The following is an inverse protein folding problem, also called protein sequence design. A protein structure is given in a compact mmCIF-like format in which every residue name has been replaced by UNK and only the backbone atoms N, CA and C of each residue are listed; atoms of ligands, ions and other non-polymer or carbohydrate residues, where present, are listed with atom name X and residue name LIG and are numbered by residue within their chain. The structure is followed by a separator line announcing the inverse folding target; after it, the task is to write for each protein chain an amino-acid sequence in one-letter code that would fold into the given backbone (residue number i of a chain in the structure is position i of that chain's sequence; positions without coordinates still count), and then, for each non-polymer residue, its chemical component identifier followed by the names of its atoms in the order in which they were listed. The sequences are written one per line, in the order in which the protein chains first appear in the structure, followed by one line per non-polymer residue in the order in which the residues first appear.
data_IF_283537269379
#
_entry.id   IF_283537269379
#
_cell.length_a   1.000
_cell.length_b   1.000
_cell.length_c   1.000
_cell.angle_alpha   90.00
_cell.angle_beta   90.00
_cell.angle_gamma   90.00
#
_symmetry.space_group_name_H-M   'P 1'
#
loop_
_entity.id
_entity.type
_entity.pdbx_description
1 polymer ?
#
# COMPACT_ATOMS: atom_id res chain seq x y z
N UNK A 1 25.01 34.39 10.94
CA UNK A 1 25.08 33.02 10.03
C UNK A 1 24.61 31.90 10.04
N UNK A 2 23.42 31.80 11.27
CA UNK A 2 22.69 30.77 11.57
C UNK A 2 21.14 30.61 10.89
N UNK A 3 20.93 32.00 10.66
CA UNK A 3 19.73 32.29 9.96
C UNK A 3 19.62 32.40 8.35
N UNK A 4 20.60 32.41 8.03
CA UNK A 4 20.90 32.28 6.33
C UNK A 4 20.46 30.71 5.62
N UNK A 5 20.98 30.01 6.48
CA UNK A 5 21.22 28.78 6.17
C UNK A 5 19.45 28.06 6.51
N UNK A 6 18.93 28.23 7.82
CA UNK A 6 17.54 28.39 8.08
C UNK A 6 16.34 28.92 6.99
N UNK A 7 16.88 30.61 6.43
CA UNK A 7 15.88 31.08 5.34
C UNK A 7 16.28 30.01 4.01
N UNK A 8 17.27 29.62 3.98
CA UNK A 8 17.58 28.64 2.44
C UNK A 8 16.45 27.43 2.50
N UNK A 9 16.79 26.88 3.92
CA UNK A 9 16.26 25.21 3.82
C UNK A 9 14.15 25.34 3.91
N UNK A 10 14.04 26.72 4.59
CA UNK A 10 12.68 26.76 4.61
C UNK A 10 11.91 27.23 2.93
N UNK A 11 12.65 27.77 2.20
CA UNK A 11 12.72 28.60 0.82
C UNK A 11 12.20 26.86 0.43
N UNK A 12 13.49 26.20 0.14
CA UNK A 12 13.56 24.89 -0.55
C UNK A 12 12.62 23.64 0.44
N UNK A 13 12.16 24.15 1.39
CA UNK A 13 10.71 23.23 2.07
C UNK A 13 9.29 23.46 0.78
N UNK A 14 9.41 25.01 1.02
CA UNK A 14 8.20 25.70 0.46
C UNK A 14 8.13 25.17 -1.20
N UNK A 15 9.27 24.85 -1.98
CA UNK A 15 9.10 24.78 -3.39
C UNK A 15 9.20 23.41 -3.28
N UNK A 16 9.67 22.43 -2.73
CA UNK A 16 9.08 20.78 -2.85
C UNK A 16 7.57 20.83 -2.31
N UNK A 17 7.16 21.46 -1.08
CA UNK A 17 6.00 21.25 -1.51
C UNK A 17 4.97 21.85 -1.81
N UNK A 18 5.23 22.95 -2.77
CA UNK A 18 4.64 23.31 -4.08
C UNK A 18 4.85 21.87 -5.66
N UNK A 19 6.06 21.39 -5.48
CA UNK A 19 6.06 20.71 -6.76
C UNK A 19 5.31 19.46 -6.06
N UNK A 20 5.13 19.03 -4.87
CA UNK A 20 4.25 17.60 -4.41
C UNK A 20 3.08 18.20 -4.64
N UNK A 21 2.45 19.05 -4.50
CA UNK A 21 0.96 19.72 -4.82
C UNK A 21 0.73 19.99 -6.30
N UNK A 22 1.70 20.19 -6.90
CA UNK A 22 1.63 20.11 -8.42
C UNK A 22 1.72 18.29 -9.06
N UNK A 23 2.58 17.34 -8.09
CA UNK A 23 2.52 15.64 -8.28
C UNK A 23 1.25 15.54 -8.42
N UNK A 24 0.18 15.66 -7.43
CA UNK A 24 -0.27 15.39 -6.92
C UNK A 24 -2.02 16.16 -8.10
N UNK A 25 -1.88 16.95 -8.66
CA UNK A 25 -2.35 17.51 -9.57
C UNK A 25 -2.69 16.35 -10.88
N UNK A 26 -1.18 16.08 -10.92
CA UNK A 26 -0.79 15.70 -12.27
C UNK A 26 -1.30 13.86 -11.82
N UNK A 27 -1.34 13.80 -11.14
CA UNK A 27 -2.15 11.97 -10.30
C UNK A 27 -3.76 12.09 -10.33
N UNK A 28 -4.16 12.96 -9.89
CA UNK A 28 -5.45 13.25 -10.45
C UNK A 28 -6.01 13.08 -11.56
N UNK A 29 -5.11 14.05 -12.78
CA UNK A 29 -5.63 13.82 -13.72
C UNK A 29 -5.46 12.70 -14.80
N UNK A 30 -4.37 12.09 -14.37
CA UNK A 30 -3.71 10.91 -14.70
C UNK A 30 -5.36 9.35 -13.97
N UNK A 31 -5.45 9.89 -13.25
CA UNK A 31 -6.22 8.92 -12.37
C UNK A 31 -7.57 8.90 -13.36
N UNK A 32 -8.29 9.71 -13.79
CA UNK A 32 -9.12 10.39 -14.64
C UNK A 32 -9.26 9.61 -15.97
N UNK A 33 -8.06 10.15 -16.66
CA UNK A 33 -7.53 9.37 -18.01
C UNK A 33 -7.32 7.65 -17.87
N UNK A 34 -6.92 7.41 -16.76
CA UNK A 34 -6.89 5.98 -16.58
C UNK A 34 -8.11 5.30 -16.63
N UNK A 35 -9.45 6.06 -15.81
CA UNK A 35 -10.84 5.30 -16.05
C UNK A 35 -11.67 5.60 -16.97
N UNK A 36 -11.41 6.76 -18.30
CA UNK A 36 -11.24 6.61 -19.31
C UNK A 36 -11.11 5.38 -20.18
N UNK A 37 -9.45 5.01 -20.31
CA UNK A 37 -9.12 4.18 -21.05
C UNK A 37 -9.73 3.03 -20.28
N UNK A 38 -10.18 2.60 -18.89
CA UNK A 38 -10.69 1.26 -18.82
C UNK A 38 -11.68 1.49 -19.60
N UNK A 39 -12.79 2.44 -19.77
CA UNK A 39 -13.87 2.03 -20.16
C UNK A 39 -13.93 2.17 -21.55
N UNK A 40 -13.32 2.32 -22.40
CA UNK A 40 -13.22 2.12 -23.78
C UNK A 40 -12.35 0.69 -24.34
N UNK A 41 -11.06 0.38 -22.60
CA UNK A 41 -10.63 -1.43 -23.21
C UNK A 41 -12.12 -2.28 -23.04
N UNK A 42 -12.64 -2.13 -21.94
CA UNK A 42 -13.94 -3.05 -21.11
C UNK A 42 -14.69 -3.16 -23.08
N UNK A 43 -15.28 -1.81 -23.53
CA UNK A 43 -15.95 -1.99 -25.06
C UNK A 43 -15.61 -2.40 -25.59
N UNK A 44 -14.09 -2.67 -26.06
CA UNK A 44 -13.17 -2.86 -27.06
C UNK A 44 -12.27 -4.34 -26.76
N UNK A 45 -13.33 -4.56 -25.55
CA UNK A 45 -12.56 -5.90 -25.09
C UNK A 45 -10.65 -6.20 -25.24
N UNK A 46 -10.35 -5.34 -25.24
CA UNK A 46 -9.06 -4.64 -24.89
C UNK A 46 -8.29 -5.52 -23.65
N UNK A 47 -7.09 -6.35 -23.03
CA UNK A 47 -6.21 -6.52 -21.78
C UNK A 47 -5.80 -5.10 -21.01
N UNK A 48 -6.06 -5.19 -19.60
CA UNK A 48 -5.47 -3.54 -19.12
C UNK A 48 -4.41 -3.66 -19.09
N UNK A 49 -3.50 -4.45 -18.78
CA UNK A 49 -1.78 -4.07 -19.41
C UNK A 49 -1.51 -4.59 -20.56
N UNK A 50 -0.65 -3.65 -21.25
CA UNK A 50 -0.35 -3.89 -22.27
C UNK A 50 1.11 -3.37 -22.56
N UNK A 51 2.28 -4.50 -22.23
CA UNK A 51 3.56 -4.64 -22.30
C UNK A 51 4.10 -3.48 -23.41
N UNK A 52 3.71 -3.63 -24.62
CA UNK A 52 4.61 -3.05 -25.59
C UNK A 52 4.29 -1.63 -25.31
N UNK A 53 2.92 -1.28 -25.22
CA UNK A 53 2.85 0.07 -24.68
C UNK A 53 3.58 0.91 -23.43
N UNK A 54 3.67 -0.36 -22.28
CA UNK A 54 4.75 0.24 -21.42
C UNK A 54 6.22 0.48 -21.67
N UNK A 55 6.76 -0.51 -22.72
CA UNK A 55 7.92 -0.29 -23.42
C UNK A 55 7.67 1.09 -24.48
N UNK A 56 7.17 1.14 -25.40
CA UNK A 56 7.14 2.11 -26.21
C UNK A 56 7.21 3.95 -25.34
N UNK A 57 6.79 3.91 -23.77
CA UNK A 57 6.72 5.20 -23.04
C UNK A 57 8.41 5.15 -22.26
N UNK A 58 8.75 3.68 -22.17
CA UNK A 58 9.87 3.73 -21.48
C UNK A 58 10.97 4.33 -22.63
N UNK A 59 10.63 3.98 -23.71
CA UNK A 59 11.87 4.28 -24.94
C UNK A 59 11.95 5.71 -24.91
N UNK A 60 10.51 6.27 -25.19
CA UNK A 60 10.32 7.57 -25.36
C UNK A 60 11.07 8.80 -24.81
N UNK A 61 10.64 8.31 -22.95
CA UNK A 61 11.53 8.91 -21.90
C UNK A 61 13.31 8.89 -22.32
N UNK A 62 13.69 8.13 -22.66
CA UNK A 62 14.96 8.32 -22.96
C UNK A 62 16.36 7.54 -21.76
N UNK A 63 17.09 7.57 -21.68
CA UNK A 63 18.21 7.50 -20.25
C UNK A 63 17.57 7.78 -19.20
N UNK A 64 16.72 6.48 -18.66
CA UNK A 64 16.18 7.14 -17.10
C UNK A 64 17.37 5.64 -16.08
N UNK A 65 17.96 6.55 -15.15
CA UNK A 65 17.98 6.04 -13.99
C UNK A 65 17.46 4.96 -13.58
N UNK A 66 17.77 3.59 -12.48
CA UNK A 66 17.35 2.86 -11.98
C UNK A 66 16.11 3.64 -11.35
N UNK A 67 16.32 4.41 -10.36
CA UNK A 67 15.47 5.05 -9.59
C UNK A 67 13.94 5.80 -10.33
N UNK A 68 14.67 6.64 -11.14
CA UNK A 68 13.12 6.51 -12.07
C UNK A 68 12.79 5.73 -13.07
N UNK A 69 13.28 4.95 -13.20
CA UNK A 69 12.60 3.68 -14.08
C UNK A 69 11.56 3.26 -12.90
N UNK A 70 11.99 2.86 -11.98
CA UNK A 70 11.18 2.40 -10.42
C UNK A 70 9.70 3.19 -10.53
N UNK A 71 10.45 4.28 -10.46
CA UNK A 71 9.21 5.74 -10.11
C UNK A 71 7.80 5.12 -11.71
N UNK A 72 8.77 5.48 -12.96
CA UNK A 72 7.89 5.10 -13.39
C UNK A 72 6.80 4.02 -13.90
N UNK A 73 7.55 2.60 -13.17
CA UNK A 73 6.80 1.44 -13.00
C UNK A 73 5.96 1.49 -11.93
N UNK A 74 6.03 2.24 -10.81
CA UNK A 74 5.03 2.80 -10.10
C UNK A 74 4.10 3.55 -10.54
N UNK A 75 3.87 4.17 -11.39
CA UNK A 75 3.29 5.24 -12.26
C UNK A 75 2.69 4.08 -13.46
N UNK A 76 2.60 3.66 -13.66
CA UNK A 76 2.25 2.20 -14.08
C UNK A 76 1.16 1.50 -13.66
N UNK A 77 1.86 0.98 -12.67
CA UNK A 77 0.95 0.51 -11.70
C UNK A 77 -0.11 1.26 -10.99
N UNK A 78 0.31 2.38 -10.57
CA UNK A 78 -1.13 3.26 -10.51
C UNK A 78 -2.36 3.02 -11.52
N UNK A 79 -1.49 3.40 -12.56
CA UNK A 79 -2.69 3.49 -14.00
C UNK A 79 -3.78 1.96 -14.13
N UNK A 80 -3.04 0.83 -13.57
CA UNK A 80 -3.24 -0.26 -14.03
C UNK A 80 -4.79 -0.37 -12.65
N UNK A 81 -4.36 -0.15 -11.50
CA UNK A 81 -5.11 -0.06 -10.30
C UNK A 81 -5.99 0.58 -10.52
N UNK A 82 -6.11 2.08 -11.72
CA UNK A 82 -7.04 2.70 -11.73
C UNK A 82 -8.34 1.95 -12.79
N UNK A 83 -7.74 1.32 -13.30
CA UNK A 83 -8.50 0.60 -14.31
C UNK A 83 -9.28 -0.64 -13.58
N UNK A 84 -8.85 -1.46 -12.86
CA UNK A 84 -9.21 -1.90 -12.17
C UNK A 84 -10.30 -2.64 -11.91
N UNK A 85 -11.28 -3.08 -12.23
CA UNK A 85 -12.53 -3.11 -11.50
C UNK A 85 -12.99 -4.84 -10.87
N UNK A 86 -12.52 -4.60 -9.74
CA UNK A 86 -12.93 -5.75 -8.79
C UNK A 86 -13.87 -6.75 -9.14
N UNK A 87 -13.69 -8.01 -9.58
CA UNK A 87 -14.73 -8.81 -10.38
C UNK A 87 -15.54 -9.12 -9.17
N UNK A 88 -16.74 -8.96 -8.62
CA UNK A 88 -17.50 -8.77 -7.54
C UNK A 88 -17.96 -10.37 -6.67
N UNK A 89 -18.22 -10.79 -7.67
CA UNK A 89 -18.45 -12.52 -7.38
C UNK A 89 -16.76 -13.10 -6.95
N UNK A 90 -15.10 -12.79 -7.39
CA UNK A 90 -14.51 -13.02 -6.66
C UNK A 90 -14.06 -12.48 -5.38
N UNK A 91 -14.46 -11.25 -5.52
CA UNK A 91 -14.37 -9.96 -3.79
C UNK A 91 -15.38 -11.10 -2.67
N UNK A 92 -16.13 -11.65 -3.33
CA UNK A 92 -17.17 -12.22 -2.20
C UNK A 92 -16.63 -13.57 -1.69
N UNK A 93 -16.15 -14.22 -2.85
CA UNK A 93 -15.49 -15.12 -2.29
C UNK A 93 -14.26 -15.34 -1.40
N UNK A 94 -13.48 -14.55 -1.62
CA UNK A 94 -12.54 -14.09 -0.55
C UNK A 94 -12.62 -13.31 0.46
N UNK A 95 -13.70 -12.03 0.56
CA UNK A 95 -13.99 -11.96 1.36
C UNK A 95 -14.88 -13.04 3.07
N UNK A 96 -15.24 -14.04 2.56
CA UNK A 96 -15.58 -15.08 3.47
C UNK A 96 -14.39 -16.32 3.61
N UNK A 97 -13.43 -15.91 3.11
CA UNK A 97 -12.18 -16.83 3.15
C UNK A 97 -11.15 -16.95 4.01
N UNK A 98 -10.40 -17.57 4.63
CA UNK A 98 -8.85 -17.36 5.38
C UNK A 98 -8.27 -18.53 4.90
N UNK A 99 -6.86 -17.96 4.66
CA UNK A 99 -5.79 -18.69 4.54
C UNK A 99 -5.13 -18.67 5.77
N UNK A 100 -4.34 -20.31 6.08
CA UNK A 100 -4.05 -20.45 7.19
C UNK A 100 -2.37 -20.84 6.89
N UNK A 101 -1.67 -20.25 7.28
CA UNK A 101 0.19 -20.11 7.46
C UNK A 101 0.75 -20.52 8.85
N UNK A 102 1.41 -21.57 8.75
CA UNK A 102 2.19 -22.56 9.92
C UNK A 102 3.61 -21.54 9.77
N UNK A 103 4.27 -21.37 11.01
CA UNK A 103 5.58 -20.89 11.49
C UNK A 103 5.78 -20.36 12.64
N UNK A 104 7.19 -20.22 12.95
CA UNK A 104 7.56 -19.34 14.00
C UNK A 104 6.76 -18.33 14.33
N UNK A 105 6.23 -18.11 15.68
CA UNK A 105 5.56 -16.62 16.07
C UNK A 105 5.83 -15.67 15.62
N UNK A 106 7.70 -14.81 15.86
CA UNK A 106 8.44 -13.84 15.55
C UNK A 106 8.49 -13.82 13.75
N UNK A 107 8.69 -14.68 12.97
CA UNK A 107 8.38 -14.77 11.16
C UNK A 107 6.96 -14.31 10.97
N UNK A 108 6.26 -14.74 11.62
CA UNK A 108 4.86 -14.71 11.41
C UNK A 108 4.24 -13.24 11.85
N UNK A 109 4.35 -12.47 12.92
CA UNK A 109 4.64 -10.84 13.17
C UNK A 109 5.39 -10.26 12.11
N UNK A 110 6.38 -10.59 11.38
CA UNK A 110 7.20 -9.93 10.20
C UNK A 110 6.63 -9.66 9.30
N UNK A 111 5.73 -11.43 9.07
CA UNK A 111 5.23 -11.41 7.66
C UNK A 111 4.07 -10.76 7.98
N UNK A 112 2.76 -10.61 8.91
CA UNK A 112 1.79 -9.86 9.20
C UNK A 112 2.05 -8.11 9.01
N UNK A 113 3.12 -8.13 9.36
CA UNK A 113 3.49 -6.31 9.16
C UNK A 113 3.91 -6.09 8.00
N UNK A 114 4.56 -6.93 7.29
CA UNK A 114 4.96 -7.07 5.58
C UNK A 114 3.73 -6.95 4.83
N UNK A 115 2.37 -7.23 5.24
CA UNK A 115 0.98 -7.67 4.70
C UNK A 115 0.26 -6.46 4.89
N UNK A 116 0.28 -6.09 6.00
CA UNK A 116 -0.76 -5.05 6.37
C UNK A 116 -0.25 -3.49 6.58
N UNK A 117 1.33 -3.48 5.85
CA UNK A 117 2.25 -2.14 5.45
C UNK A 117 2.15 -1.64 4.48
N UNK A 118 2.16 -0.74 4.31
CA UNK A 118 2.12 -0.29 2.53
C UNK A 118 3.07 1.42 2.80
N UNK A 119 3.03 1.43 1.99
CA UNK A 119 4.16 3.04 2.18
C UNK A 119 2.78 3.93 2.33
N UNK A 120 2.72 5.14 3.51
CA UNK A 120 2.32 6.03 4.21
C UNK A 120 1.07 5.63 5.06
N UNK A 121 0.79 4.10 5.26
CA UNK A 121 0.08 3.34 6.19
C UNK A 121 0.49 3.91 7.85
N UNK A 122 -0.27 3.66 8.50
CA UNK A 122 0.18 4.45 10.27
C UNK A 122 -0.77 2.77 11.04
N UNK A 123 0.69 2.58 11.64
CA UNK A 123 0.24 1.43 12.55
C UNK A 123 0.15 1.53 14.10
N UNK A 124 -0.85 1.64 14.49
CA UNK A 124 -1.22 2.05 16.05
C UNK A 124 -1.14 0.38 17.10
N UNK A 125 -0.57 0.89 17.80
CA UNK A 125 -0.72 0.20 18.96
C UNK A 125 -0.84 0.60 20.44
N UNK A 126 -1.57 -0.11 21.39
CA UNK A 126 -1.53 0.36 22.89
C UNK A 126 -0.70 -0.23 23.39
N UNK A 127 -0.04 -1.17 22.74
CA UNK A 127 1.88 -2.12 23.46
C UNK A 127 2.52 -1.98 23.01
N UNK A 128 3.36 -2.11 23.29
CA UNK A 128 4.84 -2.66 23.06
C UNK A 128 4.63 -3.26 21.99
N UNK A 129 5.16 -3.45 20.54
CA UNK A 129 5.16 -4.45 19.63
C UNK A 129 6.75 -5.11 19.55
N UNK A 130 6.17 -6.09 19.60
CA UNK A 130 7.55 -7.02 19.05
C UNK A 130 8.57 -6.93 17.72
N UNK A 131 9.95 -6.74 18.16
CA UNK A 131 10.76 -5.85 17.14
C UNK A 131 10.74 -6.37 15.57
N UNK A 132 10.65 -7.77 16.04
CA UNK A 132 10.26 -8.16 14.52
C UNK A 132 8.45 -7.52 13.28
N UNK A 133 8.07 -7.62 14.10
CA UNK A 133 6.46 -6.51 13.53
C UNK A 133 7.00 -5.46 13.34
N UNK A 134 7.90 -4.20 13.95
CA UNK A 134 8.25 -3.10 13.93
C UNK A 134 9.28 -3.08 12.37
N UNK A 135 10.17 -3.73 12.65
CA UNK A 135 11.07 -4.08 11.47
C UNK A 135 10.29 -4.23 9.86
N UNK A 136 9.38 -5.42 9.82
CA UNK A 136 8.17 -5.28 9.01
C UNK A 136 7.42 -4.36 8.54
N UNK A 137 7.12 -3.78 9.18
CA UNK A 137 6.11 -2.32 9.24
C UNK A 137 6.90 -1.28 8.54
N UNK A 138 7.86 -0.65 8.89
CA UNK A 138 8.84 0.26 8.87
C UNK A 138 9.51 0.12 7.55
N UNK A 139 10.04 -1.28 6.90
CA UNK A 139 10.46 -1.51 5.83
C UNK A 139 9.57 -1.45 4.48
N UNK A 140 8.11 -1.63 4.93
CA UNK A 140 7.30 -1.25 4.09
C UNK A 140 6.61 0.18 3.93
N UNK A 141 7.38 0.98 4.63
CA UNK A 141 7.28 2.59 4.70
C UNK A 141 5.82 2.82 5.63
N UNK A 142 5.13 2.05 6.62
CA UNK A 142 4.39 2.58 7.53
C UNK A 142 4.66 3.55 8.89
N UNK A 143 4.29 3.83 9.45
CA UNK A 143 4.49 4.71 10.60
C UNK A 143 3.79 3.85 11.50
N UNK A 144 4.72 3.52 12.76
CA UNK A 144 4.58 3.36 13.77
C UNK A 144 3.87 4.25 15.07
N UNK A 145 2.71 3.99 15.55
CA UNK A 145 2.56 5.12 16.24
C UNK A 145 1.91 4.33 17.63
N UNK A 146 2.68 5.36 18.75
CA UNK A 146 2.09 4.13 20.01
C UNK A 146 0.75 4.98 20.64
N UNK A 147 -0.42 4.24 20.68
CA UNK A 147 -1.94 4.82 20.89
C UNK A 147 -2.84 3.67 20.50
N UNK A 148 -4.36 4.31 20.14
CA UNK A 148 -5.21 3.42 19.15
C UNK A 148 -5.88 4.59 18.22
N UNK A 149 -5.96 3.80 17.38
CA UNK A 149 -6.70 4.01 16.50
C UNK A 149 -8.68 3.70 16.58
N UNK A 150 -9.29 4.71 16.81
CA UNK A 150 -10.42 4.58 16.77
C UNK A 150 -11.56 4.23 16.11
N UNK A 151 -10.75 4.54 14.84
CA UNK A 151 -11.73 3.82 13.10
C UNK A 151 -10.46 3.16 12.44
N UNK A 152 -9.88 1.98 12.70
CA UNK A 152 -9.04 1.16 11.99
C UNK A 152 -9.70 0.44 10.83
N UNK A 153 -8.92 0.46 9.79
CA UNK A 153 -9.54 -0.24 8.40
C UNK A 153 -8.94 -1.52 8.34
N UNK A 154 -8.21 -1.71 9.25
CA UNK A 154 -7.45 -3.29 9.38
C UNK A 154 -7.14 -3.48 10.69
N UNK A 155 -7.41 -5.37 11.61
CA UNK A 155 -7.10 -5.06 12.84
C UNK A 155 -6.19 -6.53 12.76
N UNK A 156 -5.09 -6.22 13.62
CA UNK A 156 -4.37 -7.77 14.07
C UNK A 156 -4.37 -7.81 15.27
N UNK A 157 -4.44 -9.06 15.77
CA UNK A 157 -4.52 -9.52 17.27
C UNK A 157 -4.22 -10.92 17.28
N UNK A 158 -3.65 -11.53 18.36
CA UNK A 158 -3.18 -12.66 18.68
C UNK A 158 -4.37 -13.81 19.20
N UNK A 159 -5.64 -13.47 18.95
CA UNK A 159 -6.80 -14.69 19.40
C UNK A 159 -7.15 -14.92 18.03
N UNK A 160 -8.00 -16.55 18.04
CA UNK A 160 -8.41 -17.20 16.99
C UNK A 160 -9.96 -16.24 16.61
N UNK A 161 -10.60 -15.33 17.47
CA UNK A 161 -11.25 -14.58 17.04
C UNK A 161 -11.46 -13.97 15.55
N UNK A 162 -12.26 -14.65 14.65
CA UNK A 162 -11.95 -14.07 13.44
C UNK A 162 -12.60 -13.00 12.71
N UNK A 163 -14.08 -12.74 13.64
CA UNK A 163 -14.98 -11.68 13.68
C UNK A 163 -14.40 -10.41 13.98
N UNK A 164 -13.20 -10.16 14.99
CA UNK A 164 -12.91 -8.84 15.43
C UNK A 164 -11.01 -8.49 14.16
N UNK A 165 -10.40 -9.96 14.27
CA UNK A 165 -9.17 -9.63 13.25
C UNK A 165 -9.55 -9.89 11.68
N UNK A 166 -8.86 -9.23 10.81
CA UNK A 166 -8.28 -9.57 9.61
C UNK A 166 -7.42 -10.23 9.77
N UNK A 167 -5.99 -10.20 10.32
CA UNK A 167 -5.06 -11.22 10.39
C UNK A 167 -5.24 -11.67 11.97
N UNK A 168 -4.84 -12.49 12.20
CA UNK A 168 -4.82 -13.66 13.36
C UNK A 168 -3.44 -14.01 13.50
N UNK A 169 -2.45 -14.26 14.98
CA UNK A 169 -1.70 -15.09 15.04
C UNK A 169 -2.09 -15.75 16.76
N UNK A 170 -1.99 -16.79 16.41
CA UNK A 170 -1.86 -17.81 17.25
C UNK A 170 -0.76 -18.20 18.28
N UNK A 171 -0.86 -18.44 19.69
CA UNK A 171 0.91 -18.84 20.35
C UNK A 171 0.83 -20.48 20.04
N UNK A 172 0.24 -21.23 18.78
CA UNK A 172 0.39 -22.01 18.60
C UNK A 172 1.55 -21.95 16.88
N UNK A 173 1.63 -20.88 16.80
CA UNK A 173 2.25 -20.87 15.74
C UNK A 173 1.43 -20.52 14.13
N UNK A 174 -0.19 -20.18 14.34
CA UNK A 174 -1.13 -20.27 12.92
C UNK A 174 -1.07 -18.90 12.88
N UNK A 175 -0.87 -18.53 11.69
CA UNK A 175 -1.50 -17.48 11.23
C UNK A 175 -2.24 -17.24 10.04
N UNK A 176 -3.72 -17.18 10.34
CA UNK A 176 -4.88 -17.14 9.59
C UNK A 176 -4.87 -15.31 8.99
N UNK A 177 -5.47 -15.20 7.71
CA UNK A 177 -5.30 -13.98 7.21
C UNK A 177 -6.53 -14.25 6.31
N UNK A 178 -7.74 -12.91 6.18
CA UNK A 178 -7.95 -12.80 4.95
C UNK A 178 -8.24 -12.28 3.95
N UNK A 179 -7.98 -12.75 2.79
CA UNK A 179 -7.18 -12.49 1.49
C UNK A 179 -7.28 -11.48 0.62
N UNK A 180 -8.62 -11.32 1.33
CA UNK A 180 -8.78 -9.66 1.03
C UNK A 180 -8.09 -8.41 1.09
N UNK A 181 -7.63 -8.84 2.27
CA UNK A 181 -6.05 -7.84 2.65
C UNK A 181 -4.80 -7.51 1.72
N UNK A 182 -5.10 -8.71 0.89
CA UNK A 182 -4.07 -8.75 -0.66
C UNK A 182 -4.19 -7.86 -1.56
N UNK A 183 -5.40 -7.67 -1.79
CA UNK A 183 -5.94 -6.88 -2.69
C UNK A 183 -5.13 -5.69 -2.75
N UNK A 184 -4.98 -5.32 -4.18
CA UNK A 184 -4.14 -3.90 -4.32
C UNK A 184 -5.14 -2.49 -4.09
N UNK A 185 -6.54 -2.67 -4.27
CA UNK A 185 -7.32 -1.39 -4.18
C UNK A 185 -7.93 -1.41 -2.51
N UNK A 186 -7.39 -2.47 -2.15
CA UNK A 186 -7.55 -2.42 -0.29
C UNK A 186 -6.14 -1.53 0.24
N UNK A 187 -6.19 -0.09 -0.05
CA UNK A 187 -4.82 0.75 1.21
C UNK A 187 -5.65 0.81 1.72
N UNK A 188 -5.69 -0.02 2.72
CA UNK A 188 -5.32 0.46 4.62
C UNK A 188 -4.30 1.18 5.06
N UNK A 189 -4.95 2.89 4.76
CA UNK A 189 -3.98 3.59 5.76
C UNK A 189 -4.08 3.34 7.28
N UNK A 190 -5.15 2.98 7.60
CA UNK A 190 -5.15 3.00 9.34
C UNK A 190 -4.89 1.20 9.47
N UNK A 191 -4.07 0.93 10.46
CA UNK A 191 -3.44 -0.51 10.69
C UNK A 191 -4.01 -0.23 12.87
N UNK A 192 -4.71 -1.65 13.28
CA UNK A 192 -4.88 -1.75 15.16
C UNK A 192 -4.07 -2.87 15.27
N UNK A 193 -3.31 -3.04 15.99
CA UNK A 193 -2.50 -3.96 16.20
C UNK A 193 -2.84 -4.28 18.14
N UNK A 194 -3.60 -5.19 18.27
CA UNK A 194 -4.02 -5.45 19.72
C UNK A 194 -3.36 -6.50 20.70
#
# INVERSE_FOLDING_TARGET
MRDATSGLLEKVRKDILQNTVELVRLFKEREELSRIIASIKTRENFEIRDRKREEFVLKNLGNLSPRQRSILNMIFEFSISCQDHADETLNVNLSQSHIQIRGEKVLLEYVAAALSSKPGSEVYSSKELHPAFVLGAVRNGAHVINGRCDSPELRIGHSSDLEIYHISIDDGGIMSVNPMILQTDFDFTKVQVD
#
